data_IF_179328388620
#
_entry.id   IF_179328388620
#
_cell.length_a   1.000
_cell.length_b   1.000
_cell.length_c   1.000
_cell.angle_alpha   90.00
_cell.angle_beta   90.00
_cell.angle_gamma   90.00
#
_symmetry.space_group_name_H-M   'P 1'
#
loop_
_entity.id
_entity.type
_entity.pdbx_description
1 polymer ?
#
# COMPACT_ATOMS: atom_id res chain seq x y z
N UNK A 1 2.20 32.40 -86.71
CA UNK A 1 0.94 32.24 -86.25
C UNK A 1 0.96 30.91 -84.98
N UNK A 2 -0.11 31.32 -84.35
CA UNK A 2 -0.37 29.92 -83.51
C UNK A 2 0.59 28.80 -82.70
N UNK A 3 0.98 28.89 -81.76
CA UNK A 3 -0.47 29.02 -80.16
C UNK A 3 0.21 28.69 -79.09
N UNK A 4 -0.07 29.82 -78.26
CA UNK A 4 0.64 29.72 -76.63
C UNK A 4 -0.98 29.14 -76.16
N UNK A 5 -0.87 27.83 -75.15
CA UNK A 5 -1.79 27.42 -74.48
C UNK A 5 -1.12 25.93 -73.94
N UNK A 6 -0.82 25.94 -72.63
CA UNK A 6 -0.73 24.39 -71.97
C UNK A 6 0.44 24.70 -71.38
N UNK A 7 0.16 25.50 -69.58
CA UNK A 7 1.36 25.93 -68.90
C UNK A 7 0.31 26.00 -67.72
N UNK A 8 -0.55 26.12 -67.81
CA UNK A 8 -1.72 26.58 -66.56
C UNK A 8 -2.14 25.28 -65.93
N UNK A 9 -2.24 24.22 -66.26
CA UNK A 9 -3.05 22.77 -65.58
C UNK A 9 -1.70 21.93 -64.33
N UNK A 10 -0.64 22.19 -64.90
CA UNK A 10 0.80 21.37 -63.65
C UNK A 10 0.88 22.15 -62.17
N UNK A 11 0.42 23.43 -62.11
CA UNK A 11 0.86 23.94 -61.29
C UNK A 11 -0.29 23.69 -59.63
N UNK A 12 -1.69 23.49 -60.16
CA UNK A 12 -2.71 23.17 -59.01
C UNK A 12 -2.67 21.96 -58.66
N UNK A 13 -2.42 20.65 -59.69
CA UNK A 13 -2.10 19.46 -58.43
C UNK A 13 -0.99 18.98 -57.43
N UNK A 14 -0.04 20.01 -57.95
CA UNK A 14 1.16 20.15 -57.23
C UNK A 14 0.51 20.74 -55.64
N UNK A 15 -0.49 21.58 -55.72
CA UNK A 15 -0.33 22.31 -54.42
C UNK A 15 -1.37 22.18 -53.77
N UNK A 16 -2.23 20.67 -54.37
CA UNK A 16 -3.34 20.28 -53.50
C UNK A 16 -2.61 18.42 -53.00
N UNK A 17 -1.36 18.30 -53.31
CA UNK A 17 -0.57 16.91 -52.96
C UNK A 17 0.19 17.65 -51.61
N UNK A 18 1.17 18.94 -51.62
CA UNK A 18 1.38 19.07 -50.67
C UNK A 18 0.68 19.61 -48.91
N UNK A 19 -0.86 20.22 -49.52
CA UNK A 19 -1.82 19.88 -48.54
C UNK A 19 -2.50 18.75 -47.53
N UNK A 20 -2.32 17.38 -48.60
CA UNK A 20 -2.73 16.39 -47.95
C UNK A 20 -1.53 15.59 -46.90
N UNK A 21 -0.28 16.24 -46.83
CA UNK A 21 0.82 15.71 -46.26
C UNK A 21 0.56 15.96 -44.62
N UNK A 22 -0.14 17.01 -44.48
CA UNK A 22 0.13 17.54 -43.05
C UNK A 22 -0.73 17.09 -42.07
N UNK A 23 -1.70 16.15 -42.08
CA UNK A 23 -2.40 15.27 -41.09
C UNK A 23 -2.04 13.88 -41.01
N UNK A 24 -0.89 13.39 -40.87
CA UNK A 24 -0.47 12.19 -40.58
C UNK A 24 -0.11 12.69 -38.87
N UNK A 25 -0.84 11.84 -37.94
CA UNK A 25 -0.70 12.08 -36.59
C UNK A 25 0.63 11.67 -36.83
N UNK A 26 1.48 12.51 -36.23
CA UNK A 26 2.60 12.23 -35.85
C UNK A 26 3.12 11.64 -34.59
N UNK A 27 3.55 11.12 -34.24
CA UNK A 27 4.22 9.82 -33.41
C UNK A 27 3.30 9.39 -32.36
N UNK A 28 2.73 8.22 -31.63
CA UNK A 28 2.37 8.39 -30.81
C UNK A 28 2.93 8.55 -29.51
N UNK A 29 2.29 10.09 -29.32
CA UNK A 29 2.63 11.22 -27.80
C UNK A 29 2.49 9.85 -26.52
N UNK A 30 3.50 9.39 -25.99
CA UNK A 30 3.62 8.92 -25.01
C UNK A 30 3.10 9.96 -24.03
N UNK A 31 1.68 9.45 -23.51
CA UNK A 31 0.76 10.36 -22.92
C UNK A 31 2.00 10.48 -20.96
N UNK A 32 2.16 11.49 -21.19
CA UNK A 32 2.77 12.03 -19.66
C UNK A 32 1.89 12.21 -18.67
N UNK A 33 1.65 11.16 -17.57
CA UNK A 33 0.40 11.62 -16.91
C UNK A 33 0.51 12.82 -16.30
N UNK A 34 -0.75 13.32 -16.42
CA UNK A 34 -0.90 14.59 -15.97
C UNK A 34 -0.86 15.22 -14.66
N UNK A 35 -0.18 15.63 -14.12
CA UNK A 35 0.33 16.32 -12.87
C UNK A 35 -1.14 16.65 -12.10
N UNK A 36 -1.93 15.93 -11.39
CA UNK A 36 -3.21 16.59 -11.41
C UNK A 36 -3.31 16.72 -9.43
N UNK A 37 -2.61 15.51 -8.81
CA UNK A 37 -2.51 15.66 -7.43
C UNK A 37 -1.86 17.11 -6.91
N UNK A 38 -1.99 17.71 -5.68
CA UNK A 38 -1.40 18.34 -4.94
C UNK A 38 -1.22 17.65 -3.47
N UNK A 39 -0.42 18.10 -2.58
CA UNK A 39 -0.11 17.64 -1.34
C UNK A 39 -1.18 17.53 -0.18
N UNK A 40 -2.46 18.09 -0.28
CA UNK A 40 -3.56 17.62 0.25
C UNK A 40 -4.40 15.99 -0.28
N UNK A 41 -4.51 15.81 -1.72
CA UNK A 41 -4.64 14.40 -2.37
C UNK A 41 -3.73 13.69 -2.05
N UNK A 42 -2.78 14.10 -1.79
CA UNK A 42 -1.34 13.32 -1.75
C UNK A 42 -1.48 12.77 0.09
N UNK A 43 -1.61 13.51 0.55
CA UNK A 43 -1.85 13.27 2.16
C UNK A 43 -2.87 12.47 2.60
N UNK A 44 -4.26 12.61 1.65
CA UNK A 44 -5.77 11.89 1.67
C UNK A 44 -5.22 10.28 1.54
N UNK A 45 -4.70 9.72 0.27
CA UNK A 45 -3.88 9.24 -0.57
C UNK A 45 -3.06 8.36 0.80
N UNK A 46 -2.24 8.89 1.10
CA UNK A 46 -1.08 8.04 2.52
C UNK A 46 -1.82 7.49 3.54
N UNK A 47 -2.98 8.44 4.24
CA UNK A 47 -3.50 9.02 5.21
C UNK A 47 -4.56 7.83 5.50
N UNK A 48 -5.42 7.80 4.40
CA UNK A 48 -6.65 6.50 3.86
C UNK A 48 -6.12 5.40 3.69
N UNK A 49 -4.95 4.97 3.67
CA UNK A 49 -4.15 4.17 2.61
C UNK A 49 -4.07 3.02 4.40
N UNK A 50 -3.27 3.74 4.83
CA UNK A 50 -2.60 3.64 6.59
C UNK A 50 -4.04 3.57 7.65
N UNK A 51 -4.82 4.26 7.41
CA UNK A 51 -5.78 4.14 8.42
C UNK A 51 -6.81 3.57 7.38
N UNK A 52 -6.42 2.30 7.28
CA UNK A 52 -7.37 0.96 7.09
C UNK A 52 -7.91 -0.47 8.74
N UNK A 53 -8.09 -1.05 8.03
CA UNK A 53 -8.20 -2.35 9.18
C UNK A 53 -7.11 -1.97 10.67
N UNK A 54 -6.39 -1.49 10.18
CA UNK A 54 -4.70 -1.03 11.18
C UNK A 54 -5.49 -1.00 12.75
N UNK A 55 -5.79 0.17 12.59
CA UNK A 55 -6.52 1.19 13.92
C UNK A 55 -7.70 0.52 14.72
N UNK A 56 -8.44 -0.49 13.83
CA UNK A 56 -9.57 -1.10 14.17
C UNK A 56 -9.11 -1.91 14.61
N UNK A 57 -8.10 -3.27 14.36
CA UNK A 57 -8.46 -4.63 14.20
C UNK A 57 -6.85 -4.70 15.38
N UNK A 58 -5.81 -4.28 14.95
CA UNK A 58 -4.73 -4.64 16.25
C UNK A 58 -4.85 -3.83 17.33
N UNK A 59 -5.43 -3.10 17.91
CA UNK A 59 -5.78 -2.65 19.13
C UNK A 59 -6.05 -4.09 19.98
N UNK A 60 -6.82 -4.48 20.19
CA UNK A 60 -6.82 -5.76 20.98
C UNK A 60 -5.98 -7.09 20.58
N UNK A 61 -5.29 -7.23 19.64
CA UNK A 61 -4.78 -8.37 19.49
C UNK A 61 -3.25 -7.70 20.21
N UNK A 62 -2.44 -6.83 19.87
CA UNK A 62 -1.45 -5.91 20.38
C UNK A 62 -1.56 -5.69 21.59
N UNK A 63 -2.49 -5.02 22.53
CA UNK A 63 -2.62 -5.31 23.58
C UNK A 63 -2.25 -6.39 24.36
N UNK A 64 -2.98 -7.32 23.87
CA UNK A 64 -2.73 -9.34 24.44
C UNK A 64 -1.35 -9.54 24.21
N UNK A 65 -0.73 -9.50 23.07
CA UNK A 65 0.76 -9.62 23.27
C UNK A 65 1.71 -8.63 24.26
N UNK A 66 1.51 -7.50 24.29
CA UNK A 66 2.60 -6.58 24.29
C UNK A 66 1.95 -5.63 25.78
N UNK A 67 0.45 -5.48 26.34
CA UNK A 67 0.09 -4.88 27.32
C UNK A 67 -0.18 -3.29 26.72
N UNK A 68 0.21 -2.57 27.65
CA UNK A 68 0.19 -0.82 27.35
C UNK A 68 1.09 -0.46 26.53
N UNK A 69 2.80 -1.42 26.58
CA UNK A 69 4.08 -1.44 25.86
C UNK A 69 3.64 -1.81 24.44
N UNK A 70 2.24 -1.95 23.68
CA UNK A 70 1.82 -2.24 22.50
C UNK A 70 1.82 -0.10 21.90
N UNK A 71 2.37 0.42 22.38
CA UNK A 71 1.96 1.87 22.34
C UNK A 71 3.43 2.09 21.84
N UNK A 72 3.90 1.57 22.50
CA UNK A 72 5.99 1.36 21.82
C UNK A 72 5.95 0.55 20.10
N UNK A 73 5.29 -0.43 20.22
CA UNK A 73 5.28 -1.03 19.04
C UNK A 73 4.64 -0.10 18.27
N UNK A 74 3.90 0.63 18.21
CA UNK A 74 3.04 1.32 17.55
C UNK A 74 4.56 2.47 16.69
N UNK A 75 5.07 2.91 18.16
CA UNK A 75 5.98 4.21 18.02
C UNK A 75 7.26 3.48 17.23
N UNK A 76 7.58 2.48 17.35
CA UNK A 76 8.67 1.96 16.62
C UNK A 76 8.61 1.73 15.13
N UNK A 77 7.27 1.05 14.55
CA UNK A 77 6.36 1.29 13.41
C UNK A 77 6.72 1.88 12.75
N UNK A 78 6.50 3.24 13.21
CA UNK A 78 6.43 4.58 13.06
C UNK A 78 7.93 4.86 12.62
N UNK A 79 8.54 5.18 13.10
CA UNK A 79 9.80 5.38 12.98
C UNK A 79 10.70 4.25 12.01
N UNK A 80 10.84 3.69 11.69
CA UNK A 80 11.07 2.28 10.80
C UNK A 80 10.30 2.86 9.50
N UNK A 81 8.96 3.10 9.21
CA UNK A 81 8.29 3.64 8.04
C UNK A 81 8.83 5.17 7.76
N UNK A 82 9.10 5.97 8.96
CA UNK A 82 10.17 7.42 8.63
C UNK A 82 11.26 7.26 8.04
N UNK A 83 12.03 6.23 8.04
CA UNK A 83 13.12 5.53 8.00
C UNK A 83 13.51 5.00 6.83
N UNK A 84 11.90 4.46 6.12
CA UNK A 84 12.23 4.00 4.91
C UNK A 84 11.64 5.05 3.56
N UNK A 85 10.78 5.86 4.16
CA UNK A 85 9.83 6.62 3.72
C UNK A 85 10.98 8.11 3.14
N UNK A 86 11.81 8.33 3.83
CA UNK A 86 12.99 9.43 3.41
C UNK A 86 14.03 8.85 1.95
N UNK A 87 14.26 7.55 1.86
CA UNK A 87 14.72 6.91 1.23
C UNK A 87 13.94 6.75 -0.05
N UNK A 88 12.88 6.08 0.17
CA UNK A 88 11.57 6.10 -0.83
C UNK A 88 11.33 7.21 -1.55
N UNK A 89 11.06 7.93 -0.76
CA UNK A 89 11.31 9.98 -1.43
C UNK A 89 11.95 10.24 -2.26
N UNK A 90 13.36 10.21 -2.33
CA UNK A 90 14.45 9.93 -3.33
C UNK A 90 14.56 9.27 -4.41
N UNK A 91 13.95 7.92 -4.11
CA UNK A 91 14.28 6.87 -5.51
C UNK A 91 12.51 7.62 -6.29
N UNK A 92 12.02 7.78 -5.73
CA UNK A 92 10.40 8.08 -6.29
C UNK A 92 10.41 9.65 -7.23
N UNK A 93 11.26 10.62 -6.47
CA UNK A 93 12.12 11.76 -7.40
C UNK A 93 12.28 11.57 -8.82
N UNK A 94 13.60 10.53 -8.47
CA UNK A 94 14.72 10.18 -9.55
C UNK A 94 14.04 9.46 -10.54
N UNK A 95 13.21 8.60 -10.02
CA UNK A 95 12.54 7.38 -10.53
C UNK A 95 10.89 8.06 -11.42
N UNK A 96 10.09 9.18 -11.24
CA UNK A 96 8.75 8.72 -11.19
C UNK A 96 7.54 8.53 -12.30
N UNK A 97 8.33 7.19 -11.57
CA UNK A 97 7.14 6.53 -12.90
C UNK A 97 6.42 4.54 -11.91
N UNK A 98 5.09 4.66 -12.59
CA UNK A 98 4.20 4.04 -12.27
C UNK A 98 5.24 2.28 -11.64
N UNK A 99 4.71 2.15 -10.76
CA UNK A 99 5.34 0.42 -9.90
C UNK A 99 6.01 0.64 -8.96
N UNK A 100 6.70 1.92 -8.21
CA UNK A 100 7.05 1.88 -6.69
C UNK A 100 8.46 0.95 -6.70
N UNK A 101 8.43 0.07 -5.62
CA UNK A 101 9.33 -0.30 -4.73
C UNK A 101 9.82 -1.68 -6.04
N UNK A 102 9.28 -2.50 -6.46
CA UNK A 102 9.82 -2.96 -7.83
C UNK A 102 10.58 -2.24 -8.47
N UNK A 103 9.90 -1.42 -9.23
CA UNK A 103 10.19 -0.77 -9.96
C UNK A 103 11.93 0.32 -9.72
N UNK A 104 11.76 0.57 -8.79
CA UNK A 104 13.31 0.99 -7.99
C UNK A 104 14.41 0.10 -7.66
N UNK A 105 14.04 -1.29 -7.11
CA UNK A 105 14.86 -2.32 -6.80
C UNK A 105 14.74 -2.73 -8.34
N UNK A 106 14.37 -2.96 -9.24
CA UNK A 106 14.99 -3.68 -10.23
C UNK A 106 15.74 -2.58 -11.29
N UNK A 107 15.46 -1.43 -11.18
CA UNK A 107 16.67 -0.39 -11.94
C UNK A 107 18.16 -0.21 -11.16
N UNK A 108 18.12 -0.88 -9.46
CA UNK A 108 19.11 -0.26 -8.61
C UNK A 108 20.02 -1.43 -8.54
N UNK A 109 19.51 -2.72 -7.93
CA UNK A 109 20.01 -3.69 -7.88
C UNK A 109 19.58 -5.16 -9.02
N UNK A 110 19.46 -4.77 -10.06
CA UNK A 110 19.07 -5.78 -11.18
C UNK A 110 17.55 -6.79 -10.95
N UNK A 111 17.63 -7.27 -12.02
CA UNK A 111 16.67 -8.56 -12.23
C UNK A 111 16.13 -9.44 -11.13
N UNK A 112 17.27 -10.09 -10.58
CA UNK A 112 16.57 -10.92 -9.41
C UNK A 112 15.80 -10.62 -8.39
N UNK A 113 16.78 -8.98 -7.59
CA UNK A 113 16.27 -8.54 -6.53
C UNK A 113 14.68 -7.68 -6.86
N UNK A 114 14.93 -7.47 -8.08
CA UNK A 114 13.47 -6.54 -8.82
C UNK A 114 12.49 -8.08 -8.42
N UNK A 115 12.45 -9.31 -9.32
CA UNK A 115 11.82 -10.80 -9.60
C UNK A 115 11.47 -10.79 -7.82
N UNK A 116 11.78 -10.89 -7.06
CA UNK A 116 11.81 -11.17 -5.69
C UNK A 116 11.37 -9.99 -4.91
N UNK A 117 11.11 -9.17 -5.28
CA UNK A 117 10.64 -8.04 -5.06
C UNK A 117 8.79 -7.65 -5.67
N UNK A 118 9.18 -7.88 -6.66
CA UNK A 118 8.07 -7.49 -7.57
C UNK A 118 6.83 -9.06 -7.14
N UNK A 119 6.92 -10.25 -7.38
CA UNK A 119 6.08 -11.26 -6.66
C UNK A 119 6.10 -11.36 -5.30
N UNK A 120 7.17 -10.84 -4.03
CA UNK A 120 6.69 -10.34 -2.73
C UNK A 120 5.73 -9.28 -2.77
N UNK A 121 5.85 -8.23 -3.28
CA UNK A 121 4.67 -7.02 -3.74
C UNK A 121 3.14 -7.84 -3.84
N UNK A 122 3.71 -8.30 -4.82
CA UNK A 122 1.92 -8.53 -5.25
C UNK A 122 1.29 -9.56 -4.48
N UNK A 123 2.22 -10.80 -3.44
CA UNK A 123 1.64 -11.94 -2.67
C UNK A 123 1.64 -11.39 -1.33
N UNK A 124 2.34 -10.19 -0.64
CA UNK A 124 2.11 -9.51 0.78
C UNK A 124 1.32 -8.76 0.66
N UNK A 125 0.55 -8.08 -0.88
CA UNK A 125 -1.00 -7.22 -0.86
C UNK A 125 -2.44 -8.65 -1.50
N UNK A 126 -1.81 -9.54 -1.27
CA UNK A 126 -2.94 -10.66 -1.56
C UNK A 126 -3.42 -10.88 0.33
N UNK A 127 -1.97 -11.32 0.88
CA UNK A 127 -2.14 -11.09 2.08
C UNK A 127 -2.64 -10.46 2.72
N UNK A 128 -2.09 -9.38 2.75
CA UNK A 128 -3.30 -7.91 3.02
C UNK A 128 -4.70 -7.94 3.31
N UNK A 129 -4.97 -8.67 1.51
CA UNK A 129 -6.48 -8.57 0.87
C UNK A 129 -6.60 -9.33 2.15
N UNK A 130 -5.98 -10.43 2.50
CA UNK A 130 -7.16 -11.43 3.08
C UNK A 130 -7.14 -10.98 4.79
N UNK A 131 -6.18 -10.46 5.32
CA UNK A 131 -6.16 -9.84 6.62
C UNK A 131 -7.48 -8.93 6.36
N UNK A 132 -7.54 -8.16 5.91
CA UNK A 132 -8.54 -6.82 5.83
C UNK A 132 -9.62 -7.71 5.44
N UNK A 133 -10.19 -8.18 4.20
CA UNK A 133 -11.56 -9.10 4.82
C UNK A 133 -11.67 -9.85 5.48
N UNK A 134 -10.81 -10.68 6.31
CA UNK A 134 -11.24 -11.17 8.03
C UNK A 134 -11.72 -10.14 8.85
N UNK A 135 -10.99 -8.99 8.60
CA UNK A 135 -10.93 -7.75 9.67
C UNK A 135 -12.76 -7.73 9.88
N UNK A 136 -12.61 -7.54 8.11
CA UNK A 136 -14.36 -7.21 7.35
C UNK A 136 -15.18 -7.93 8.46
N UNK A 137 -14.81 -8.99 8.21
CA UNK A 137 -15.89 -10.47 8.68
C UNK A 137 -15.94 -9.96 10.21
N UNK A 138 -15.23 -9.98 11.39
CA UNK A 138 -15.73 -9.29 12.10
C UNK A 138 -16.34 -8.53 12.85
N UNK A 139 -15.96 -7.03 12.05
CA UNK A 139 -17.21 -6.24 12.23
C UNK A 139 -18.37 -6.46 11.56
N UNK A 140 -18.43 -7.05 10.39
CA UNK A 140 -20.06 -7.72 10.45
C UNK A 140 -20.60 -8.83 11.29
N UNK A 141 -20.10 -9.40 12.40
CA UNK A 141 -20.24 -10.28 12.68
C UNK A 141 -20.95 -9.82 13.84
N UNK A 142 -20.19 -8.82 14.52
CA UNK A 142 -20.16 -8.12 15.47
C UNK A 142 -21.76 -6.60 15.34
N UNK A 143 -21.52 -6.72 13.79
CA UNK A 143 -22.78 -5.57 13.45
C UNK A 143 -24.08 -6.49 13.58
N UNK A 144 -23.89 -7.51 13.04
CA UNK A 144 -25.31 -8.17 13.50
C UNK A 144 -25.78 -8.94 14.79
N UNK A 145 -24.59 -9.15 15.82
CA UNK A 145 -24.72 -9.30 16.67
C UNK A 145 -25.38 -8.11 17.89
N UNK A 146 -25.43 -6.88 17.30
CA UNK A 146 -25.46 -5.70 18.10
C UNK A 146 -26.99 -5.40 17.63
N UNK A 147 -27.34 -5.50 16.43
CA UNK A 147 -28.54 -5.45 15.45
C UNK A 147 -30.07 -6.74 16.03
N UNK A 148 -29.21 -7.75 16.78
CA UNK A 148 -30.46 -8.69 17.29
C UNK A 148 -30.72 -9.66 15.95
N UNK A 149 -29.73 -9.57 14.47
CA UNK A 149 -30.37 -10.41 14.00
C UNK A 149 -29.81 -11.66 13.76
N UNK A 150 -28.83 -11.93 14.23
CA UNK A 150 -28.40 -13.38 14.63
C UNK A 150 -27.05 -13.49 16.05
N UNK A 151 -26.62 -14.47 16.08
CA UNK A 151 -25.64 -14.71 17.27
C UNK A 151 -24.54 -13.94 16.88
N UNK A 152 -24.90 -13.70 15.31
CA UNK A 152 -23.22 -13.35 14.73
C UNK A 152 -23.01 -14.00 13.51
N UNK A 153 -22.09 -13.66 12.35
CA UNK A 153 -22.23 -13.90 11.08
C UNK A 153 -20.68 -14.84 11.39
N UNK A 154 -20.54 -15.96 10.36
CA UNK A 154 -19.38 -16.28 10.70
C UNK A 154 -18.54 -15.91 9.58
N UNK A 155 -17.65 -15.39 10.33
CA UNK A 155 -16.42 -14.89 9.84
C UNK A 155 -15.75 -14.74 8.71
N UNK A 156 -15.31 -15.89 8.43
CA UNK A 156 -14.73 -17.07 7.53
C UNK A 156 -16.25 -16.91 6.00
N UNK A 157 -17.23 -17.18 6.16
CA UNK A 157 -18.48 -17.05 5.23
C UNK A 157 -18.22 -15.85 5.10
N UNK A 158 -18.57 -15.02 5.87
CA UNK A 158 -18.26 -13.60 5.47
C UNK A 158 -17.50 -12.61 4.98
N UNK A 159 -16.49 -13.05 4.74
CA UNK A 159 -15.23 -12.85 4.21
C UNK A 159 -14.93 -12.58 3.15
N UNK A 160 -14.99 -14.43 2.56
CA UNK A 160 -15.40 -15.10 1.34
C UNK A 160 -15.95 -14.70 0.44
N UNK A 161 -17.41 -14.17 1.15
CA UNK A 161 -18.71 -13.94 0.71
C UNK A 161 -18.21 -11.98 -0.30
N UNK A 162 -17.60 -11.63 0.62
CA UNK A 162 -17.70 -10.04 0.16
C UNK A 162 -16.02 -10.23 -0.31
N UNK A 163 -15.09 -10.89 -0.35
CA UNK A 163 -14.21 -11.14 -1.26
C UNK A 163 -14.43 -11.67 -2.77
N UNK A 164 -15.21 -12.09 -3.12
CA UNK A 164 -15.46 -12.96 -4.19
C UNK A 164 -16.21 -11.83 -5.02
N UNK A 165 -17.59 -10.93 -4.17
CA UNK A 165 -17.98 -10.03 -4.74
C UNK A 165 -16.88 -9.08 -4.96
N UNK A 166 -15.84 -8.29 -4.41
CA UNK A 166 -14.60 -7.33 -4.57
C UNK A 166 -14.55 -7.76 -5.84
N UNK A 167 -13.81 -9.41 -5.86
CA UNK A 167 -13.31 -9.54 -7.37
C UNK A 167 -13.86 -9.00 -7.99
N UNK A 168 -15.34 -10.15 -8.33
CA UNK A 168 -15.86 -9.98 -9.31
C UNK A 168 -16.47 -8.43 -9.47
N UNK A 169 -16.56 -7.51 -8.61
CA UNK A 169 -16.72 -5.71 -8.96
C UNK A 169 -15.62 -5.62 -9.63
N UNK A 170 -14.50 -5.57 -9.25
CA UNK A 170 -12.64 -5.49 -9.52
C UNK A 170 -13.27 -5.50 -11.31
N UNK A 171 -13.45 -6.87 -11.57
CA UNK A 171 -13.44 -7.21 -12.99
C UNK A 171 -14.35 -6.66 -13.66
N UNK A 172 -15.44 -6.05 -13.34
CA UNK A 172 -16.64 -5.45 -14.05
C UNK A 172 -15.83 -3.60 -14.26
N UNK A 173 -15.37 -3.59 -14.12
CA UNK A 173 -14.64 -1.77 -13.73
C UNK A 173 -15.64 -0.62 -12.90
N UNK A 174 -15.03 -0.36 -12.42
CA UNK A 174 -15.79 0.87 -11.65
C UNK A 174 -15.18 2.12 -12.27
N UNK A 175 -15.71 3.27 -12.76
CA UNK A 175 -15.16 4.49 -13.18
C UNK A 175 -15.17 5.11 -12.03
N UNK A 176 -15.60 5.44 -10.59
CA UNK A 176 -15.86 6.64 -9.79
C UNK A 176 -15.15 5.77 -8.22
N UNK A 177 -14.52 5.73 -8.21
CA UNK A 177 -13.58 5.20 -7.17
C UNK A 177 -12.93 6.04 -6.82
N UNK A 178 -12.88 6.55 -6.88
CA UNK A 178 -11.44 8.00 -6.46
C UNK A 178 -12.47 9.06 -5.30
N UNK A 179 -13.67 9.10 -6.05
CA UNK A 179 -14.62 10.21 -5.07
C UNK A 179 -15.14 9.49 -3.47
N UNK A 180 -15.11 8.36 -3.90
CA UNK A 180 -16.23 7.36 -2.82
C UNK A 180 -15.19 7.48 -1.87
N UNK A 181 -13.79 6.55 -2.13
CA UNK A 181 -12.58 6.71 -1.46
C UNK A 181 -12.10 8.16 -0.32
N UNK A 182 -12.57 9.50 -0.87
CA UNK A 182 -12.06 10.31 0.04
C UNK A 182 -13.22 10.62 0.66
N UNK A 183 -14.68 10.06 0.29
CA UNK A 183 -15.49 10.11 1.77
C UNK A 183 -15.19 9.54 2.39
N UNK A 184 -15.00 8.03 2.37
CA UNK A 184 -14.99 7.24 3.20
C UNK A 184 -13.81 7.69 4.57
N UNK A 185 -12.64 8.22 3.34
CA UNK A 185 -11.36 8.87 4.84
C UNK A 185 -11.76 9.68 5.14
N UNK A 186 -12.35 11.14 4.37
CA UNK A 186 -12.74 11.94 5.39
C UNK A 186 -13.75 11.61 6.79
N UNK A 187 -14.78 10.45 6.37
CA UNK A 187 -15.58 10.07 7.55
C UNK A 187 -14.79 9.60 8.65
N UNK A 188 -13.90 8.48 8.14
CA UNK A 188 -12.97 7.89 8.87
C UNK A 188 -12.07 9.21 10.29
N UNK A 189 -12.04 10.00 9.59
CA UNK A 189 -10.72 10.81 10.37
C UNK A 189 -11.87 11.77 11.26
N UNK A 190 -12.87 12.08 10.64
CA UNK A 190 -14.00 12.61 11.87
C UNK A 190 -14.68 11.57 12.81
N UNK A 191 -14.75 10.31 12.84
CA UNK A 191 -15.04 9.48 13.49
C UNK A 191 -13.93 9.46 14.73
N UNK A 192 -12.69 9.05 13.95
CA UNK A 192 -11.50 8.98 14.76
C UNK A 192 -11.26 10.21 15.81
N UNK A 193 -11.35 11.34 15.24
CA UNK A 193 -10.90 12.94 15.84
C UNK A 193 -12.20 12.91 16.97
N UNK A 194 -13.26 12.31 17.07
CA UNK A 194 -14.29 12.36 17.94
C UNK A 194 -13.67 11.42 18.83
N UNK A 195 -13.25 9.92 18.44
CA UNK A 195 -12.80 8.75 19.50
C UNK A 195 -11.83 9.16 20.38
N UNK A 196 -11.00 10.08 19.40
CA UNK A 196 -9.55 10.93 20.28
C UNK A 196 -9.99 11.85 21.56
N UNK A 197 -10.72 12.46 20.85
CA UNK A 197 -10.91 13.90 21.58
C UNK A 197 -11.32 13.30 23.04
N UNK A 198 -12.29 12.50 22.88
CA UNK A 198 -12.88 12.09 23.89
C UNK A 198 -12.64 11.09 25.39
N UNK A 199 -11.32 10.08 23.87
CA UNK A 199 -10.38 9.69 24.89
C UNK A 199 -9.60 10.17 25.80
N UNK A 200 -8.67 11.60 25.46
CA UNK A 200 -7.88 12.50 25.52
C UNK A 200 -9.14 13.00 26.76
N UNK A 201 -9.99 13.83 26.51
CA UNK A 201 -10.63 14.12 27.77
C UNK A 201 -10.76 13.68 28.67
N UNK A 202 -10.95 12.23 28.60
CA UNK A 202 -11.50 11.14 29.58
C UNK A 202 -10.27 10.44 30.33
N UNK A 203 -8.60 10.86 29.57
CA UNK A 203 -7.67 9.83 30.66
C UNK A 203 -7.30 11.61 31.02
N UNK A 204 -7.48 12.91 30.70
CA UNK A 204 -7.41 13.79 31.77
C UNK A 204 -7.96 14.16 32.94
N UNK A 205 -8.88 12.93 33.08
CA UNK A 205 -9.94 13.26 34.15
C UNK A 205 -10.88 13.94 34.21
N UNK A 206 -11.75 14.67 32.94
CA UNK A 206 -12.88 15.01 32.85
C UNK A 206 -13.71 14.71 32.91
N UNK A 207 -14.25 13.49 32.93
CA UNK A 207 -15.23 12.34 33.15
C UNK A 207 -15.15 11.49 34.74
N UNK A 208 -14.13 11.39 35.52
CA UNK A 208 -13.83 11.46 36.50
C UNK A 208 -14.20 9.53 36.70
N UNK A 209 -13.56 8.85 35.52
CA UNK A 209 -13.91 7.46 35.07
C UNK A 209 -12.71 6.80 36.08
N UNK A 210 -12.47 5.70 36.72
CA UNK A 210 -11.49 4.82 36.82
C UNK A 210 -11.09 4.42 36.02
N UNK A 211 -9.59 4.17 36.18
CA UNK A 211 -8.52 3.55 35.33
C UNK A 211 -8.05 2.45 35.78
N UNK A 212 -7.84 1.64 34.48
CA UNK A 212 -7.35 0.26 35.23
C UNK A 212 -6.05 0.17 35.07
N UNK A 213 -5.43 0.06 36.72
CA UNK A 213 -3.95 0.08 37.02
C UNK A 213 -3.35 -1.18 36.33
N UNK A 214 -2.09 -0.40 35.37
CA UNK A 214 -1.51 -1.92 34.47
C UNK A 214 0.03 -1.36 34.98
N UNK A 215 0.46 -2.67 34.97
CA UNK A 215 2.11 -2.59 34.50
C UNK A 215 3.02 -2.46 33.31
N UNK A 216 3.32 -1.68 33.47
CA UNK A 216 3.64 -0.92 31.73
C UNK A 216 4.49 -1.77 30.38
N UNK A 217 4.95 -2.86 31.57
CA UNK A 217 5.55 -4.15 30.49
C UNK A 217 5.49 -5.23 31.34
N UNK A 218 4.17 -5.89 31.49
CA UNK A 218 3.73 -6.97 31.50
C UNK A 218 4.05 -8.29 31.09
N UNK A 219 4.56 -7.89 30.71
CA UNK A 219 5.32 -9.44 29.61
C UNK A 219 6.76 -9.34 29.10
N UNK A 220 7.49 -8.43 29.61
CA UNK A 220 8.73 -7.78 29.16
C UNK A 220 8.94 -6.96 27.71
N UNK A 221 10.01 -6.97 27.62
CA UNK A 221 10.29 -5.82 26.88
C UNK A 221 10.55 -6.53 25.11
N UNK A 222 10.57 -7.95 24.67
CA UNK A 222 10.59 -8.61 23.75
C UNK A 222 8.97 -8.85 23.19
N UNK A 223 7.77 -8.76 23.81
CA UNK A 223 7.06 -8.46 22.97
C UNK A 223 6.73 -7.45 22.30
N UNK A 224 7.28 -6.35 22.69
CA UNK A 224 6.81 -4.90 22.27
C UNK A 224 7.48 -5.07 20.31
N UNK A 225 8.56 -5.74 20.24
CA UNK A 225 8.85 -6.50 18.88
C UNK A 225 8.87 -7.04 17.98
N UNK A 226 7.84 -7.84 18.69
CA UNK A 226 6.66 -8.90 17.96
C UNK A 226 5.54 -8.72 18.04
N UNK A 227 5.13 -7.70 18.66
CA UNK A 227 4.08 -6.77 18.26
C UNK A 227 4.21 -5.72 17.35
N UNK A 228 5.46 -5.42 17.22
CA UNK A 228 5.90 -4.19 16.09
C UNK A 228 6.25 -5.06 14.83
N UNK A 229 6.51 -6.37 15.07
CA UNK A 229 6.11 -6.93 13.25
C UNK A 229 4.95 -7.46 13.01
N UNK A 230 4.06 -7.75 14.23
CA UNK A 230 2.49 -8.26 13.67
C UNK A 230 1.90 -7.02 13.10
N UNK A 231 1.96 -5.94 13.43
CA UNK A 231 1.58 -4.50 12.98
C UNK A 231 2.08 -3.67 12.39
N UNK A 232 2.98 -3.78 11.50
CA UNK A 232 3.66 -3.14 10.59
C UNK A 232 2.73 -3.47 9.39
N UNK A 233 1.86 -3.96 9.14
CA UNK A 233 1.40 -4.45 7.95
C UNK A 233 0.27 -2.64 8.20
N UNK A 234 -0.02 -2.32 8.76
CA UNK A 234 -0.66 -1.13 9.15
C UNK A 234 0.02 0.28 8.49
N UNK A 235 1.21 0.30 8.27
CA UNK A 235 2.22 1.28 7.79
C UNK A 235 2.21 1.30 6.33
N UNK A 236 1.86 -0.07 5.75
CA UNK A 236 2.68 -0.04 4.67
C UNK A 236 1.74 1.26 3.17
N UNK A 237 0.74 1.92 3.68
CA UNK A 237 -0.22 2.74 2.88
C UNK A 237 1.29 3.77 2.35
N UNK A 238 2.11 4.25 3.34
CA UNK A 238 2.89 5.64 2.90
C UNK A 238 3.86 5.32 1.30
N UNK A 239 4.33 3.66 0.95
CA UNK A 239 4.72 3.59 -0.35
C UNK A 239 3.88 3.57 -1.26
N UNK A 240 2.23 3.68 -1.00
CA UNK A 240 1.43 3.93 -2.56
C UNK A 240 1.64 5.19 -2.87
N UNK A 241 2.14 5.96 -1.90
CA UNK A 241 2.38 7.88 -2.35
C UNK A 241 3.39 7.59 -3.34
N UNK A 242 4.67 6.82 -3.18
CA UNK A 242 5.62 6.78 -4.00
C UNK A 242 5.00 6.09 -5.57
N UNK A 243 3.85 5.31 -5.81
CA UNK A 243 3.36 4.68 -6.94
C UNK A 243 3.29 5.50 -7.77
N UNK A 244 2.58 6.96 -7.26
CA UNK A 244 1.76 7.81 -8.00
C UNK A 244 2.65 9.37 -8.18
N UNK A 245 4.00 9.47 -8.24
CA UNK A 245 4.85 10.01 -7.71
C UNK A 245 5.05 10.99 -9.31
N UNK A 246 4.76 10.19 -10.16
CA UNK A 246 4.22 10.72 -11.87
C UNK A 246 3.30 11.61 -12.08
N UNK A 247 1.90 11.27 -11.05
CA UNK A 247 0.73 12.57 -11.17
C UNK A 247 0.74 13.42 -9.72
N UNK A 248 1.83 13.37 -9.49
CA UNK A 248 2.13 14.59 -7.80
C UNK A 248 2.81 16.24 -8.67
N UNK A 249 2.07 16.81 -8.12
CA UNK A 249 2.54 18.48 -8.69
C UNK A 249 3.83 18.55 -7.52
N UNK A 250 4.70 19.10 -8.54
CA UNK A 250 5.87 19.75 -7.58
C UNK A 250 6.45 18.23 -6.57
N UNK A 251 6.77 16.72 -7.47
CA UNK A 251 7.46 16.11 -6.47
C UNK A 251 8.23 16.00 -5.74
N UNK A 252 9.51 16.31 -6.20
CA UNK A 252 10.39 17.12 -4.83
C UNK A 252 10.07 17.37 -3.47
N UNK A 253 9.16 18.39 -3.61
CA UNK A 253 8.47 18.93 -2.68
C UNK A 253 7.57 18.05 -1.97
N UNK A 254 6.57 17.86 -2.71
CA UNK A 254 4.86 17.27 -1.88
C UNK A 254 5.05 15.85 -1.88
N UNK A 255 5.79 14.65 -2.32
CA UNK A 255 5.85 13.88 -2.52
C UNK A 255 7.07 13.48 -0.83
N UNK A 256 8.00 14.04 -0.85
CA UNK A 256 8.51 13.86 0.81
C UNK A 256 7.88 13.82 2.25
N UNK A 257 6.98 15.52 2.20
CA UNK A 257 6.02 16.01 2.69
C UNK A 257 4.89 15.24 3.03
N UNK A 258 4.04 14.66 2.16
CA UNK A 258 3.41 13.57 1.76
C UNK A 258 3.36 12.32 2.42
N UNK A 259 4.37 11.55 2.52
CA UNK A 259 5.08 10.51 2.92
C UNK A 259 5.19 10.61 4.78
N UNK A 260 6.65 11.51 4.62
CA UNK A 260 6.47 11.89 6.02
C UNK A 260 5.44 12.57 7.23
N UNK A 261 4.74 13.33 6.29
CA UNK A 261 3.27 13.85 7.12
C UNK A 261 2.67 12.70 7.62
N UNK A 262 1.75 12.14 6.54
CA UNK A 262 1.33 10.66 6.42
C UNK A 262 1.51 9.89 7.89
N UNK A 263 2.70 9.18 7.80
CA UNK A 263 3.16 8.37 8.65
C UNK A 263 3.60 8.65 9.79
N UNK A 264 3.41 10.03 10.34
CA UNK A 264 3.74 11.00 11.47
C UNK A 264 2.08 10.94 12.17
N UNK A 265 1.11 11.46 11.31
CA UNK A 265 -0.29 11.51 11.64
C UNK A 265 -0.84 10.58 11.85
N UNK A 266 -0.42 9.22 11.42
CA UNK A 266 -1.17 7.74 11.54
C UNK A 266 -0.50 7.06 12.68
N UNK A 267 0.69 7.57 12.85
CA UNK A 267 2.01 7.03 14.21
C UNK A 267 1.16 7.82 15.29
N UNK A 268 0.75 8.76 15.49
CA UNK A 268 0.58 9.23 16.74
C UNK A 268 -0.86 8.74 16.94
N UNK A 269 -1.67 8.90 15.55
CA UNK A 269 -3.24 7.70 16.03
C UNK A 269 -3.27 6.58 16.40
N UNK A 270 -1.98 6.06 15.88
CA UNK A 270 -2.22 4.33 16.49
C UNK A 270 -1.73 4.49 17.80
N UNK A 271 -0.81 5.72 18.32
CA UNK A 271 -0.20 5.15 19.85
C UNK A 271 -1.49 5.80 20.87
N UNK A 272 -1.79 6.82 20.11
CA UNK A 272 -3.15 7.68 21.16
C UNK A 272 -4.13 6.33 21.50
N UNK A 273 -4.78 5.67 20.57
CA UNK A 273 -5.83 4.69 20.28
C UNK A 273 -5.37 3.56 21.38
N UNK A 274 -4.11 2.95 21.31
CA UNK A 274 -3.86 2.00 22.47
C UNK A 274 -3.63 2.73 23.76
N UNK A 275 -2.84 3.75 23.32
CA UNK A 275 -3.28 4.73 25.17
C UNK A 275 -4.31 4.76 26.06
N UNK A 276 -5.60 5.24 24.90
CA UNK A 276 -6.79 5.27 25.20
C UNK A 276 -7.51 3.93 25.84
N UNK A 277 -7.10 2.89 24.82
CA UNK A 277 -7.82 1.75 24.65
C UNK A 277 -7.60 0.74 26.09
N UNK A 278 -6.25 0.79 25.91
CA UNK A 278 -5.59 -0.11 27.72
C UNK A 278 -6.04 1.05 28.61
N UNK A 279 -5.99 2.41 28.93
CA UNK A 279 -6.15 3.14 29.74
C UNK A 279 -7.69 2.82 30.45
N UNK A 280 -8.17 2.86 29.67
CA UNK A 280 -10.28 2.58 30.01
C UNK A 280 -10.47 0.84 30.78
N UNK A 281 -10.02 0.19 29.39
CA UNK A 281 -10.20 -1.30 29.59
C UNK A 281 -9.36 -2.41 30.02
N UNK A 282 -8.14 -1.78 29.83
CA UNK A 282 -7.23 -2.88 30.32
C UNK A 282 -6.68 -3.85 29.48
N UNK A 283 -5.61 -4.07 29.86
CA UNK A 283 -4.92 -4.78 28.57
C UNK A 283 -5.78 -6.22 28.33
N UNK A 284 -6.09 -7.18 29.43
CA UNK A 284 -6.24 -8.67 29.46
C UNK A 284 -7.81 -8.43 28.50
N UNK A 285 -8.35 -7.63 28.98
CA UNK A 285 -10.24 -7.21 28.58
C UNK A 285 -9.80 -6.48 26.67
N UNK A 286 -8.97 -6.07 26.50
CA UNK A 286 -9.07 -6.30 25.20
C UNK A 286 -8.23 -7.40 24.43
N UNK A 287 -7.80 -8.17 24.98
CA UNK A 287 -7.00 -9.23 24.72
C UNK A 287 -8.61 -10.19 23.98
N UNK A 288 -9.10 -10.44 25.59
CA UNK A 288 -10.36 -11.21 25.79
C UNK A 288 -11.51 -10.91 23.99
N UNK A 289 -11.28 -9.31 23.85
CA UNK A 289 -12.17 -8.63 22.57
C UNK A 289 -11.70 -8.61 21.74
N UNK A 290 -10.70 -9.09 21.39
CA UNK A 290 -9.89 -9.76 20.18
C UNK A 290 -9.84 -8.62 19.14
N UNK A 291 -10.27 -8.89 17.86
CA UNK A 291 -10.21 -7.83 16.71
C UNK A 291 -11.44 -6.60 16.41
N UNK A 292 -12.33 -6.76 17.60
CA UNK A 292 -13.18 -5.82 17.37
C UNK A 292 -13.37 -4.80 18.76
N UNK A 293 -11.86 -4.65 19.84
CA UNK A 293 -12.07 -4.95 21.01
C UNK A 293 -12.31 -3.03 21.23
N UNK A 294 -11.82 -2.51 19.46
CA UNK A 294 -12.39 -1.01 20.30
C UNK A 294 -13.93 -0.31 19.76
N UNK A 295 -14.65 -1.55 19.64
CA UNK A 295 -15.99 -0.66 19.15
C UNK A 295 -16.72 -0.97 21.22
N UNK A 296 -16.11 -1.79 22.17
CA UNK A 296 -16.06 -1.70 23.16
C UNK A 296 -15.49 -0.71 23.85
N UNK A 297 -13.99 -0.18 23.53
CA UNK A 297 -13.85 1.11 24.20
C UNK A 297 -14.46 2.39 23.53
N UNK A 298 -15.24 2.39 22.51
CA UNK A 298 -15.65 3.48 21.78
C UNK A 298 -17.13 3.36 22.80
N UNK A 299 -17.48 2.00 22.66
CA UNK A 299 -18.71 1.79 23.75
C UNK A 299 -18.96 2.84 25.28
N UNK A 300 -17.56 2.55 25.87
CA UNK A 300 -17.23 3.09 27.08
C UNK A 300 -17.30 4.30 27.12
N UNK A 301 -16.23 5.35 25.96
CA UNK A 301 -16.27 6.69 25.70
C UNK A 301 -17.66 7.25 25.37
N UNK A 302 -18.27 6.77 24.32
CA UNK A 302 -19.25 7.71 24.03
C UNK A 302 -20.80 7.10 24.00
N UNK A 303 -20.88 5.78 24.77
CA UNK A 303 -22.03 4.34 24.43
C UNK A 303 -22.60 4.10 23.27
N UNK A 304 -23.75 4.02 23.47
CA UNK A 304 -24.05 3.35 22.05
C UNK A 304 -23.92 3.77 20.53
N UNK A 305 -23.62 5.29 20.33
CA UNK A 305 -23.10 6.32 19.82
C UNK A 305 -22.14 5.68 19.04
N UNK A 306 -21.05 6.16 20.20
CA UNK A 306 -19.40 5.72 20.13
C UNK A 306 -19.48 3.87 19.32
N UNK A 307 -19.90 3.42 19.93
CA UNK A 307 -19.71 1.57 19.27
C UNK A 307 -20.22 1.88 18.01
N UNK A 308 -21.69 2.51 17.63
CA UNK A 308 -22.02 1.94 16.22
C UNK A 308 -21.38 3.11 14.83
N UNK A 309 -20.48 4.43 15.74
CA UNK A 309 -19.63 5.17 14.83
C UNK A 309 -18.71 4.45 14.27
N UNK A 310 -17.58 3.59 15.88
CA UNK A 310 -17.00 2.76 15.21
C UNK A 310 -16.39 1.44 14.49
N UNK A 311 -18.15 1.02 14.81
CA UNK A 311 -18.87 -0.15 13.82
C UNK A 311 -18.70 0.06 12.43
N UNK A 312 -18.88 1.26 12.20
CA UNK A 312 -19.47 1.83 10.62
C UNK A 312 -18.14 2.03 10.18
N UNK A 313 -17.06 2.93 10.73
CA UNK A 313 -16.08 3.08 10.35
C UNK A 313 -15.01 2.10 10.41
N UNK A 314 -15.00 0.70 11.24
CA UNK A 314 -13.85 -0.18 11.07
C UNK A 314 -14.85 -1.24 9.51
N UNK A 315 -15.95 -0.98 9.31
CA UNK A 315 -16.80 -2.02 8.34
C UNK A 315 -15.97 -1.00 7.36
N UNK A 316 -16.27 0.85 7.06
CA UNK A 316 -15.65 1.12 5.79
C UNK A 316 -14.26 1.08 5.32
N UNK A 317 -13.68 1.22 6.65
CA UNK A 317 -11.93 0.97 6.55
C UNK A 317 -11.73 -0.25 5.79
N UNK A 318 -12.19 -1.70 6.58
CA UNK A 318 -11.52 -3.00 5.83
C UNK A 318 -12.05 -2.99 4.75
N UNK A 319 -13.41 -2.57 4.52
CA UNK A 319 -13.52 -2.70 3.09
C UNK A 319 -12.73 -2.04 1.90
N UNK A 320 -12.31 -0.62 1.94
CA UNK A 320 -11.72 0.14 1.57
C UNK A 320 -10.54 -0.69 1.19
N UNK A 321 -9.93 -0.89 2.47
CA UNK A 321 -8.36 -1.11 2.20
C UNK A 321 -8.21 -2.96 1.56
N UNK A 322 -9.22 -3.55 1.90
CA UNK A 322 -9.47 -4.37 0.79
C UNK A 322 -9.58 -4.46 -0.91
N UNK A 323 -10.20 -3.32 -0.91
CA UNK A 323 -10.70 -3.34 -2.35
C UNK A 323 -9.54 -2.66 -2.61
N UNK A 324 -8.66 -1.33 -2.55
CA UNK A 324 -7.72 -0.72 -2.54
C UNK A 324 -6.60 -2.00 -2.99
N UNK A 325 -6.07 -2.80 -2.09
CA UNK A 325 -5.17 -4.12 -1.86
C UNK A 325 -5.48 -5.15 -2.96
N UNK A 326 -6.48 -6.05 -3.49
CA UNK A 326 -7.13 -6.22 -4.80
C UNK A 326 -6.65 -5.80 -5.91
N UNK A 327 -7.10 -4.44 -6.10
CA UNK A 327 -6.11 -3.56 -7.38
C UNK A 327 -5.12 -3.48 -7.32
N UNK A 328 -4.36 -2.85 -6.15
CA UNK A 328 -3.12 -2.52 -5.99
C UNK A 328 -2.06 -4.18 -6.53
N UNK A 329 -2.82 -5.23 -5.96
CA UNK A 329 -2.16 -7.14 -6.46
C UNK A 329 -2.12 -7.30 -7.33
N UNK A 330 -3.50 -6.64 -8.43
CA UNK A 330 -3.89 -7.04 -9.99
C UNK A 330 -2.68 -6.09 -10.38
N UNK A 331 -2.38 -4.46 -10.28
CA UNK A 331 -1.28 -4.58 -11.15
C UNK A 331 -0.39 -4.63 -10.90
N UNK A 332 0.08 -5.33 -9.82
CA UNK A 332 1.64 -5.42 -9.62
C UNK A 332 2.07 -6.69 -10.25
N UNK A 333 1.03 -7.81 -10.55
CA UNK A 333 1.40 -8.75 -11.02
C UNK A 333 1.22 -8.41 -12.69
N UNK A 334 0.47 -7.68 -13.19
CA UNK A 334 0.31 -7.19 -14.66
C UNK A 334 1.34 -7.05 -14.82
N UNK A 335 2.27 -5.64 -13.92
CA UNK A 335 3.40 -5.11 -14.63
C UNK A 335 4.19 -6.11 -14.23
N UNK A 336 4.81 -7.13 -13.94
CA UNK A 336 5.15 -7.99 -13.60
C UNK A 336 5.33 -8.94 -15.40
N UNK A 337 3.87 -9.25 -16.21
CA UNK A 337 4.14 -9.84 -16.88
C UNK A 337 4.22 -8.74 -18.18
N UNK A 338 3.86 -7.36 -18.38
CA UNK A 338 4.46 -6.80 -18.98
C UNK A 338 6.03 -6.31 -19.26
N UNK A 339 6.73 -6.35 -17.96
CA UNK A 339 8.05 -6.51 -17.94
C UNK A 339 8.72 -8.15 -18.41
N UNK A 340 8.19 -9.48 -18.13
CA UNK A 340 8.28 -10.65 -19.25
C UNK A 340 8.99 -11.18 -17.66
N UNK A 341 8.73 -10.81 -16.57
CA UNK A 341 9.04 -11.63 -15.64
C UNK A 341 8.08 -12.73 -14.88
N UNK A 342 6.48 -12.47 -15.76
CA UNK A 342 6.17 -13.88 -15.28
C UNK A 342 4.91 -13.69 -17.36
N UNK A 343 3.99 -15.06 -16.91
CA UNK A 343 3.41 -15.24 -18.44
C UNK A 343 2.51 -13.79 -18.64
N UNK A 344 2.80 -13.85 -20.07
CA UNK A 344 2.03 -12.96 -20.62
C UNK A 344 0.68 -12.43 -21.05
N UNK A 345 -0.10 -14.09 -20.52
CA UNK A 345 -1.55 -14.25 -20.39
C UNK A 345 -2.22 -13.39 -19.17
N UNK A 346 -0.95 -12.59 -18.23
CA UNK A 346 -1.60 -12.12 -17.04
C UNK A 346 -2.10 -10.62 -17.64
N UNK A 347 -1.54 -9.99 -18.63
CA UNK A 347 -1.64 -8.73 -19.53
C UNK A 347 -3.03 -9.12 -20.28
N UNK A 348 -3.62 -9.84 -19.90
CA UNK A 348 -5.05 -9.95 -20.83
C UNK A 348 -6.08 -9.57 -20.46
N UNK A 349 -6.67 -8.28 -21.00
CA UNK A 349 -7.54 -7.27 -20.81
C UNK A 349 -8.90 -7.79 -21.44
N UNK A 350 -9.94 -7.99 -20.70
CA UNK A 350 -11.52 -8.33 -20.76
C UNK A 350 -11.94 -7.88 -21.62
N UNK A 351 -12.37 -8.28 -23.05
CA UNK A 351 -12.73 -7.56 -24.34
C UNK A 351 -14.29 -6.64 -23.84
N UNK A 352 -14.75 -7.20 -23.00
CA UNK A 352 -16.22 -5.93 -22.64
C UNK A 352 -15.77 -5.11 -21.66
N UNK A 353 -14.72 -5.09 -20.41
CA UNK A 353 -14.18 -4.14 -19.47
C UNK A 353 -13.21 -3.35 -19.28
N UNK A 354 -12.42 -4.20 -20.39
CA UNK A 354 -10.72 -3.70 -20.66
C UNK A 354 -10.23 -3.56 -19.43
N UNK A 355 -10.55 -4.93 -18.32
CA UNK A 355 -9.59 -5.13 -17.08
C UNK A 355 -8.98 -6.31 -17.12
N UNK A 356 -8.04 -5.80 -16.31
CA UNK A 356 -7.07 -7.45 -16.09
C UNK A 356 -7.75 -8.75 -15.73
N UNK A 357 -8.22 -9.64 -16.35
CA UNK A 357 -9.58 -10.24 -15.74
C UNK A 357 -8.28 -11.41 -15.02
N UNK A 358 -7.39 -11.85 -15.85
CA UNK A 358 -6.25 -12.96 -15.30
C UNK A 358 -5.91 -12.56 -14.12
N UNK A 359 -5.42 -11.19 -14.17
CA UNK A 359 -4.49 -10.61 -12.46
C UNK A 359 -5.56 -10.82 -12.23
N UNK A 360 -6.56 -10.32 -12.07
CA UNK A 360 -7.74 -10.15 -11.42
C UNK A 360 -7.92 -11.16 -10.63
N UNK A 361 -8.47 -12.53 -11.09
CA UNK A 361 -8.40 -13.94 -10.78
C UNK A 361 -7.45 -14.62 -10.05
N UNK A 362 -5.79 -14.27 -10.71
CA UNK A 362 -4.72 -15.12 -9.99
C UNK A 362 -4.78 -14.00 -8.53
N UNK A 363 -4.78 -12.86 -8.37
CA UNK A 363 -5.13 -12.68 -7.00
C UNK A 363 -6.10 -12.79 -6.13
N UNK A 364 -7.32 -12.98 -6.41
CA UNK A 364 -8.90 -13.06 -6.24
C UNK A 364 -8.60 -14.87 -5.30
N UNK A 365 -8.28 -15.50 -6.34
CA UNK A 365 -7.91 -17.15 -5.84
C UNK A 365 -6.99 -17.40 -4.39
N UNK A 366 -6.04 -16.90 -4.65
CA UNK A 366 -5.44 -16.86 -3.32
C UNK A 366 -5.29 -16.37 -2.59
N UNK A 367 -6.49 -15.22 -2.58
CA UNK A 367 -7.07 -14.11 -0.73
C UNK A 367 -8.36 -15.13 -0.68
N UNK A 368 -8.79 -15.86 -1.41
CA UNK A 368 -10.20 -16.58 -1.20
C UNK A 368 -9.21 -18.36 -0.51
N UNK A 369 -8.58 -18.68 -0.55
CA UNK A 369 -7.32 -19.44 -0.17
C UNK A 369 -7.57 -19.34 1.34
N UNK A 370 -6.54 -17.96 1.18
CA UNK A 370 -5.87 -17.79 2.64
C UNK A 370 -7.19 -17.44 3.64
N UNK A 371 -8.25 -16.67 3.00
CA UNK A 371 -9.39 -16.40 3.91
C UNK A 371 -9.57 -18.29 4.68
N UNK A 372 -9.69 -19.09 4.01
CA UNK A 372 -10.41 -20.33 4.72
C UNK A 372 -8.92 -20.86 5.51
N UNK A 373 -7.70 -20.10 5.70
CA UNK A 373 -6.87 -20.83 6.92
C UNK A 373 -6.89 -19.95 7.94
N UNK A 374 -7.44 -18.93 7.63
CA UNK A 374 -8.45 -18.46 8.88
C UNK A 374 -7.17 -17.63 9.86
N UNK A 375 -5.99 -17.49 9.80
CA UNK A 375 -5.01 -16.74 11.18
C UNK A 375 -5.46 -15.69 10.63
N UNK A 376 -5.61 -14.77 11.10
CA UNK A 376 -5.19 -13.20 10.76
C UNK A 376 -4.17 -12.70 11.23
N UNK A 377 -3.19 -13.16 12.11
CA UNK A 377 -2.06 -13.05 12.73
C UNK A 377 -0.56 -12.99 11.32
N UNK A 378 -0.55 -14.54 11.27
CA UNK A 378 -0.15 -15.36 10.21
C UNK A 378 -0.22 -14.15 8.70
N UNK A 379 -1.42 -13.42 8.47
CA UNK A 379 -1.96 -13.00 7.05
C UNK A 379 -0.94 -11.68 7.73
N UNK A 380 -1.29 -10.93 8.23
CA UNK A 380 -0.53 -9.49 9.10
C UNK A 380 0.92 -10.10 8.76
N UNK A 381 1.69 -10.39 9.74
CA UNK A 381 2.91 -10.82 9.37
C UNK A 381 3.72 -11.25 7.77
N UNK A 382 2.67 -11.98 7.49
CA UNK A 382 3.36 -12.74 6.08
C UNK A 382 3.58 -11.28 5.24
N UNK A 383 2.30 -10.44 4.90
CA UNK A 383 2.04 -9.26 4.60
C UNK A 383 3.43 -7.99 4.75
N UNK A 384 3.26 -8.07 6.58
CA UNK A 384 4.51 -6.94 6.65
C UNK A 384 5.93 -7.55 6.01
N UNK A 385 6.30 -9.14 6.51
CA UNK A 385 7.28 -9.66 6.25
C UNK A 385 8.31 -9.49 4.31
N UNK A 386 6.91 -9.44 3.42
CA UNK A 386 7.12 -9.05 1.92
C UNK A 386 7.59 -7.94 2.02
N UNK A 387 6.83 -6.76 1.93
CA UNK A 387 7.10 -5.36 1.78
C UNK A 387 7.91 -4.83 3.28
N UNK A 388 8.51 -5.22 4.21
CA UNK A 388 9.90 -4.89 5.33
C UNK A 388 10.98 -5.77 3.91
N UNK A 389 11.00 -6.44 3.51
CA UNK A 389 11.78 -7.02 3.03
C UNK A 389 12.13 -6.46 1.31
N UNK A 390 11.59 -5.77 1.00
CA UNK A 390 11.06 -4.63 -0.18
C UNK A 390 11.77 -3.33 0.63
N UNK A 391 11.37 -2.86 1.31
CA UNK A 391 11.69 -1.54 1.84
C UNK A 391 12.83 -1.87 2.89
N UNK A 392 13.52 -2.83 3.25
CA UNK A 392 14.91 -2.73 3.51
C UNK A 392 16.20 -2.99 1.90
N UNK A 393 15.42 -3.13 0.86
CA UNK A 393 16.28 -3.18 -0.72
C UNK A 393 15.91 -1.81 -1.11
N UNK A 394 14.87 -1.31 -1.06
CA UNK A 394 14.84 0.16 -1.59
C UNK A 394 15.83 1.12 -0.76
N UNK A 395 16.11 0.95 0.81
CA UNK A 395 16.95 1.72 1.24
C UNK A 395 18.55 1.62 1.15
N UNK A 396 18.69 -0.36 0.63
CA UNK A 396 20.29 -0.69 -0.20
C UNK A 396 20.28 -0.19 -1.05
N UNK A 397 19.26 0.29 -2.34
CA UNK A 397 19.12 0.32 -3.28
C UNK A 397 19.58 2.20 -3.37
N UNK A 398 18.82 2.66 -2.84
CA UNK A 398 19.51 4.33 -2.64
C UNK A 398 21.22 4.34 -1.82
N UNK A 399 21.56 3.63 -1.50
CA UNK A 399 23.30 3.57 -1.28
C UNK A 399 23.86 3.45 -2.37
N UNK A 400 23.24 2.13 -2.94
CA UNK A 400 23.76 1.81 -3.92
C UNK A 400 24.39 2.72 -5.52
N UNK A 401 22.89 3.09 -5.47
CA UNK A 401 22.26 4.18 -6.75
C UNK A 401 23.35 5.79 -6.43
N UNK A 402 23.68 5.84 -4.96
CA UNK A 402 24.18 6.98 -4.68
C UNK A 402 25.70 6.95 -4.97
N UNK A 403 26.27 5.81 -4.35
CA UNK A 403 27.59 5.36 -4.80
C UNK A 403 27.97 5.13 -6.47
N UNK A 404 27.23 4.31 -7.09
CA UNK A 404 27.55 4.42 -8.73
C UNK A 404 27.00 5.51 -9.28
N UNK A 405 26.26 6.47 -8.86
CA UNK A 405 26.17 8.07 -9.44
C UNK A 405 25.64 7.57 -11.15
N UNK A 406 24.63 6.57 -11.85
CA UNK A 406 24.58 7.07 -12.84
C UNK A 406 24.37 8.33 -13.59
N UNK A 407 24.42 8.80 -14.50
CA UNK A 407 23.89 9.59 -15.27
C UNK A 407 22.70 9.92 -15.38
N UNK A 408 21.83 9.18 -15.83
CA UNK A 408 20.45 9.27 -15.66
C UNK A 408 19.80 9.68 -13.77
N UNK A 409 20.71 9.38 -12.89
CA UNK A 409 19.98 9.37 -11.65
C UNK A 409 20.01 11.22 -11.18
N UNK A 410 19.16 11.57 -11.42
CA UNK A 410 19.08 12.57 -10.39
C UNK A 410 17.29 13.34 -9.75
N UNK A 411 18.03 12.68 -8.79
CA UNK A 411 16.55 13.36 -7.52
C UNK A 411 16.63 14.83 -7.53
N UNK A 412 15.18 14.84 -7.73
CA UNK A 412 14.82 16.61 -7.35
C UNK A 412 14.73 16.69 -5.66
N UNK A 413 14.66 15.55 -4.41
CA UNK A 413 14.33 15.36 -3.28
C UNK A 413 15.80 14.59 -2.81
N UNK A 414 16.88 14.95 -2.22
CA UNK A 414 17.90 14.36 -1.63
C UNK A 414 17.35 13.50 -0.05
N UNK A 415 17.76 12.57 0.45
CA UNK A 415 17.12 11.86 1.21
C UNK A 415 18.18 12.69 2.77
N UNK A 416 17.69 13.30 3.64
CA UNK A 416 18.80 13.93 4.56
C UNK A 416 19.67 12.49 5.90
N UNK A 417 20.45 13.31 5.82
CA UNK A 417 21.28 12.32 7.13
C UNK A 417 21.59 10.91 6.73
N UNK A 418 21.87 10.70 5.33
CA UNK A 418 22.70 10.19 4.40
C UNK A 418 24.27 9.71 4.94
N UNK A 419 24.76 8.74 4.73
CA UNK A 419 24.14 7.01 4.32
C UNK A 419 23.63 6.79 6.01
N UNK A 420 23.81 7.43 7.09
CA UNK A 420 22.81 6.71 8.16
C UNK A 420 21.60 6.38 8.22
N UNK A 421 20.50 7.12 7.34
CA UNK A 421 19.15 7.12 7.20
C UNK A 421 18.76 6.05 6.80
N UNK A 422 19.28 5.31 4.99
CA UNK A 422 19.10 4.19 4.96
C UNK A 422 19.84 3.60 5.27
N UNK A 423 20.53 2.89 6.11
CA UNK A 423 21.61 2.03 6.72
C UNK A 423 20.73 1.96 7.69
N UNK A 424 20.02 2.68 8.61
CA UNK A 424 19.18 2.43 9.78
C UNK A 424 17.85 1.83 9.15
N UNK A 425 17.40 2.36 8.08
CA UNK A 425 15.95 2.01 7.94
C UNK A 425 16.13 0.42 7.36
N UNK A 426 17.40 -0.02 6.22
CA UNK A 426 17.59 -0.65 6.01
C UNK A 426 17.77 -2.45 6.94
N UNK A 427 18.46 -1.59 7.96
CA UNK A 427 18.77 -2.60 9.82
C UNK A 427 17.57 -2.43 10.50
N UNK A 428 16.87 -1.75 10.19
CA UNK A 428 15.46 -1.84 10.78
C UNK A 428 14.34 -2.56 10.56
N UNK A 429 14.39 -2.52 9.10
CA UNK A 429 13.50 -3.05 8.42
C UNK A 429 13.70 -5.03 8.19
N UNK A 430 14.84 -5.35 7.87
CA UNK A 430 15.50 -6.71 8.36
C UNK A 430 15.38 -6.96 9.67
N UNK A 431 15.79 -6.06 10.61
CA UNK A 431 15.53 -6.95 11.96
C UNK A 431 14.57 -6.79 12.60
N UNK A 432 13.45 -6.25 12.46
CA UNK A 432 12.49 -6.97 12.81
C UNK A 432 11.40 -8.23 12.14
N UNK A 433 11.68 -8.25 11.07
CA UNK A 433 11.74 -9.90 10.56
C UNK A 433 12.63 -10.57 11.48
N UNK A 434 12.94 -10.46 12.67
CA UNK A 434 13.29 -11.74 13.25
C UNK A 434 12.92 -12.25 14.81
N UNK A 435 11.83 -10.67 14.36
CA UNK A 435 10.71 -11.11 15.92
C UNK A 435 8.96 -11.51 15.48
N UNK A 436 9.23 -11.94 14.23
CA UNK A 436 7.91 -12.30 13.64
C UNK A 436 7.86 -14.11 13.94
N UNK A 437 6.77 -14.43 13.88
CA UNK A 437 6.38 -15.54 13.82
C UNK A 437 7.19 -16.80 12.97
N UNK A 438 7.84 -17.87 13.88
CA UNK A 438 8.16 -18.95 13.13
C UNK A 438 7.82 -19.34 11.57
N UNK A 439 6.49 -19.45 11.58
CA UNK A 439 5.30 -20.20 10.63
C UNK A 439 5.59 -18.64 9.41
N UNK A 440 5.21 -17.55 9.98
CA UNK A 440 5.56 -16.45 8.99
C UNK A 440 6.85 -16.51 8.28
N UNK A 441 7.80 -16.42 8.78
CA UNK A 441 8.97 -16.41 8.32
C UNK A 441 9.26 -17.17 7.55
N UNK A 442 9.19 -18.42 7.70
CA UNK A 442 9.09 -19.77 6.80
C UNK A 442 8.45 -19.83 5.61
N UNK A 443 6.82 -19.27 5.86
CA UNK A 443 5.94 -18.83 4.55
C UNK A 443 6.90 -17.34 3.98
N UNK A 444 6.96 -16.74 4.33
CA UNK A 444 7.73 -15.16 3.55
C UNK A 444 9.42 -15.68 3.15
N UNK A 445 10.37 -16.55 3.31
CA UNK A 445 11.43 -16.67 3.14
C UNK A 445 10.90 -17.92 1.87
N UNK A 446 10.15 -18.91 1.88
CA UNK A 446 9.97 -19.80 0.88
C UNK A 446 9.34 -19.20 0.07
N UNK A 447 8.37 -18.01 -0.01
CA UNK A 447 7.63 -17.28 -1.74
C UNK A 447 9.07 -16.84 -1.84
N UNK A 448 9.73 -15.83 -0.82
CA UNK A 448 11.03 -15.28 -1.39
C UNK A 448 12.00 -16.00 -2.46
N UNK A 449 12.24 -17.16 -1.70
CA UNK A 449 13.24 -18.30 -2.33
C UNK A 449 12.35 -18.90 -3.58
N UNK A 450 11.26 -18.90 -3.63
CA UNK A 450 10.66 -19.57 -5.11
C UNK A 450 10.56 -18.36 -6.34
N UNK A 451 10.54 -17.47 -5.65
CA UNK A 451 11.02 -16.52 -6.60
C UNK A 451 12.23 -16.18 -7.09
N UNK A 452 12.85 -16.44 -6.33
CA UNK A 452 14.57 -16.40 -6.77
C UNK A 452 14.66 -17.58 -7.26
N UNK A 453 14.19 -18.80 -7.13
CA UNK A 453 14.47 -19.98 -8.53
C UNK A 453 13.58 -19.65 -9.10
N UNK A 454 12.45 -19.20 -9.63
CA UNK A 454 11.54 -18.61 -10.57
C UNK A 454 12.38 -17.93 -11.69
N UNK A 455 12.87 -16.93 -10.95
CA UNK A 455 13.36 -16.11 -11.69
C UNK A 455 15.02 -16.62 -12.17
N UNK A 456 16.11 -17.58 -11.67
CA UNK A 456 16.97 -18.69 -11.91
C UNK A 456 16.32 -19.17 -13.47
N UNK A 457 15.04 -19.70 -13.77
CA UNK A 457 14.51 -20.79 -14.17
C UNK A 457 13.91 -19.97 -16.06
N UNK A 458 12.96 -19.08 -15.40
CA UNK A 458 11.97 -18.34 -16.52
C UNK A 458 12.65 -17.29 -17.14
N UNK A 459 13.26 -16.24 -16.04
CA UNK A 459 13.07 -14.85 -16.10
C UNK A 459 14.56 -14.70 -16.52
N UNK A 460 15.66 -15.15 -16.41
CA UNK A 460 17.16 -15.11 -16.06
C UNK A 460 17.59 -14.08 -17.48
N UNK A 461 17.27 -14.35 -18.96
CA UNK A 461 17.44 -13.58 -20.00
C UNK A 461 16.54 -12.86 -20.45
N UNK A 462 15.60 -12.45 -19.27
CA UNK A 462 14.81 -10.79 -19.46
C UNK A 462 15.86 -9.52 -19.08
N UNK A 463 16.21 -9.33 -20.08
CA UNK A 463 16.63 -7.53 -20.05
C UNK A 463 16.07 -6.72 -18.80
N UNK A 464 16.16 -6.16 -17.94
CA UNK A 464 15.52 -5.36 -17.72
C UNK A 464 15.51 -3.73 -18.15
N UNK A 465 16.96 -3.94 -18.31
CA UNK A 465 17.77 -2.93 -18.97
C UNK A 465 17.55 -2.23 -20.35
N UNK A 466 16.51 -2.94 -21.00
CA UNK A 466 16.55 -2.23 -22.23
C UNK A 466 15.63 -1.43 -22.81
N UNK A 467 14.74 -1.14 -21.26
CA UNK A 467 13.35 -0.46 -20.79
C UNK A 467 13.91 1.14 -20.76
N UNK A 468 15.58 1.17 -20.48
CA UNK A 468 16.29 2.41 -19.99
C UNK A 468 16.94 2.98 -21.69
N UNK A 469 17.36 2.33 -22.67
CA UNK A 469 18.01 2.38 -23.87
C UNK A 469 17.10 3.14 -24.33
N UNK A 470 15.55 2.70 -24.74
CA UNK A 470 14.43 3.02 -25.94
C UNK A 470 15.04 4.74 -25.49
N UNK A 471 14.64 5.34 -23.81
CA UNK A 471 14.65 6.79 -23.64
C UNK A 471 16.20 7.82 -24.01
N UNK A 472 17.00 7.33 -24.63
CA UNK A 472 18.19 8.24 -24.64
C UNK A 472 18.45 8.12 -26.36
N UNK A 473 17.97 7.12 -27.18
CA UNK A 473 18.22 7.77 -28.81
C UNK A 473 16.87 8.76 -29.19
N UNK A 474 17.63 9.91 -28.89
CA UNK A 474 17.39 11.30 -29.68
C UNK A 474 17.98 11.08 -31.30
N UNK A 475 16.79 11.17 -32.21
CA UNK A 475 17.50 11.24 -33.56
C UNK A 475 18.68 12.42 -33.58
N UNK A 476 19.97 11.38 -33.49
CA UNK A 476 21.20 11.92 -34.37
C UNK A 476 20.67 12.87 -35.70
N UNK A 477 20.81 14.15 -35.18
CA UNK A 477 21.03 14.86 -36.55
C UNK A 477 21.81 14.44 -37.60
N UNK A 478 21.75 13.91 -38.23
CA UNK A 478 22.08 14.04 -39.40
C UNK A 478 22.43 14.98 -40.00
N UNK A 479 23.98 15.48 -41.29
CA UNK A 479 23.70 16.96 -41.58
C UNK A 479 23.29 16.72 -42.44
#
# INVERSE_FOLDING_TARGET
>A
MTSSSDASTSASDASSAASQQADAPSGAERGELERSLGLPQALAIGIGTMVGAGIFVFPGLAAGEAGPAAMLSFAIGAVIALLVALPTSELATAMPESGGGYYFISRSLGGLFGCMVGIGQWLGLVFASAFYLMGLGYYLSDLMRITGWADGAPVVASALGIGILLTGVSITGTKNTGDLQNWIVASLMVILAGFMGNGILDVAGVFGRERVPQTFFPYGVVPVFTTTALIFTSYLGFAQIATMAGEIKDPGRNLPRAMVISVLVVGVLYVLTIFISTSLLGSERLSELGETAIVSVARALLGTFGAAAILAGGLLATLSSANASILSSSRSIYALGRDGLVSPKVQQLSRRFRTPHVALLLTGGPILALILYGRVEILAEVASLLHLFMYGLMCVALVVLRQKRPVWYTPEFRCPGYPVVPVLGALASFGIIAFMNPTSIALGVGILGAAAAWYAVYARDVSLSKLSADSSESPSDDP
#
